data_IF_657940634018
#
_entry.id   IF_657940634018
#
_cell.length_a   1.000
_cell.length_b   1.000
_cell.length_c   1.000
_cell.angle_alpha   90.00
_cell.angle_beta   90.00
_cell.angle_gamma   90.00
#
_symmetry.space_group_name_H-M   'P 1'
#
loop_
_entity.id
_entity.type
_entity.pdbx_description
1 polymer ?
#
# COMPACT_ATOMS: atom_id res chain seq x y z
N UNK A 1 -27.07 16.84 4.23
CA UNK A 1 -26.21 17.93 4.52
C UNK A 1 -25.02 18.24 4.09
N UNK A 2 -25.02 19.48 3.49
CA UNK A 2 -24.01 20.53 3.18
C UNK A 2 -22.68 20.82 4.10
N UNK A 3 -21.79 20.21 4.16
CA UNK A 3 -20.43 20.68 5.18
C UNK A 3 -20.20 21.68 4.14
N UNK A 4 -19.67 22.50 4.94
CA UNK A 4 -18.90 23.64 4.49
C UNK A 4 -17.21 23.29 4.04
N UNK A 5 -16.61 23.51 2.76
CA UNK A 5 -15.18 22.81 2.26
C UNK A 5 -14.38 23.60 3.41
N UNK A 6 -14.49 24.60 4.09
CA UNK A 6 -13.25 25.13 4.73
C UNK A 6 -12.82 24.16 6.39
N UNK A 7 -14.12 22.99 6.79
CA UNK A 7 -13.51 22.63 8.07
C UNK A 7 -13.14 20.98 7.38
N UNK A 8 -13.23 20.61 6.17
CA UNK A 8 -13.31 19.52 5.53
C UNK A 8 -11.69 19.53 4.40
N UNK A 9 -11.40 20.11 3.98
CA UNK A 9 -10.29 20.31 3.51
C UNK A 9 -9.25 21.38 4.73
N UNK A 10 -7.99 20.48 4.73
CA UNK A 10 -6.73 21.41 5.44
C UNK A 10 -5.93 21.52 4.07
N UNK A 11 -5.90 23.02 4.24
CA UNK A 11 -4.47 23.19 3.79
C UNK A 11 -2.94 23.10 3.77
N UNK A 12 -2.49 21.52 3.26
CA UNK A 12 -1.28 21.52 3.62
C UNK A 12 -0.11 21.31 2.10
N UNK A 13 1.15 21.54 2.28
CA UNK A 13 2.21 21.45 1.62
C UNK A 13 2.82 20.06 0.66
N UNK A 14 2.52 19.44 -0.06
CA UNK A 14 2.61 18.61 -0.30
C UNK A 14 3.88 18.32 -1.66
N UNK A 15 4.30 17.08 -2.31
CA UNK A 15 5.00 16.97 -3.32
C UNK A 15 4.71 17.28 -4.63
N UNK A 16 3.36 17.85 -4.86
CA UNK A 16 2.74 18.52 -5.94
C UNK A 16 2.55 20.14 -5.63
N UNK A 17 3.42 20.52 -4.49
CA UNK A 17 2.78 21.93 -4.08
C UNK A 17 1.70 22.52 -2.83
N UNK A 18 0.99 23.64 -2.82
CA UNK A 18 -0.09 23.84 -1.72
C UNK A 18 -1.26 23.06 -2.28
N UNK A 19 -1.51 22.09 -1.34
CA UNK A 19 -2.69 21.41 -1.59
C UNK A 19 -3.81 21.36 -0.87
N UNK A 20 -5.00 21.42 -1.00
CA UNK A 20 -6.31 21.01 -0.31
C UNK A 20 -6.82 19.47 0.13
N UNK A 21 -6.17 19.14 1.01
CA UNK A 21 -6.26 17.62 1.52
C UNK A 21 -7.62 17.17 2.34
N UNK A 22 -8.30 16.60 1.82
CA UNK A 22 -9.15 16.11 2.57
C UNK A 22 -9.00 14.43 3.45
N UNK A 23 -8.78 14.84 4.82
CA UNK A 23 -9.00 13.23 5.26
C UNK A 23 -10.05 12.81 5.59
N UNK A 24 -10.88 11.61 5.68
CA UNK A 24 -11.86 10.90 6.03
C UNK A 24 -11.90 10.65 7.57
N UNK A 25 -10.73 10.50 7.85
CA UNK A 25 -10.73 9.15 9.23
C UNK A 25 -10.13 10.28 10.11
N UNK A 26 -9.86 11.93 9.96
CA UNK A 26 -9.52 12.97 10.84
C UNK A 26 -10.87 13.62 11.37
N UNK A 27 -11.40 14.27 10.62
CA UNK A 27 -13.01 14.22 10.65
C UNK A 27 -13.74 13.29 11.38
N UNK A 28 -14.08 13.75 12.48
CA UNK A 28 -15.20 12.54 13.00
C UNK A 28 -16.12 13.15 12.23
N UNK A 29 -16.28 12.51 10.82
CA UNK A 29 -17.42 12.24 10.03
C UNK A 29 -18.55 10.92 10.98
N UNK A 30 -18.67 10.80 11.97
CA UNK A 30 -19.28 10.15 12.68
C UNK A 30 -20.86 10.23 12.34
N UNK A 31 -21.78 9.77 11.76
CA UNK A 31 -23.08 9.35 11.32
C UNK A 31 -23.61 9.56 9.79
N UNK A 32 -22.07 9.45 8.89
CA UNK A 32 -22.84 9.60 7.45
C UNK A 32 -23.17 7.89 7.09
N UNK A 33 -23.95 7.46 7.35
CA UNK A 33 -24.73 5.77 7.63
C UNK A 33 -23.19 4.94 7.27
N UNK A 34 -23.01 4.82 8.28
CA UNK A 34 -22.14 3.53 8.19
C UNK A 34 -23.27 2.22 8.28
N UNK A 35 -24.06 1.99 6.84
CA UNK A 35 -24.87 0.87 7.12
C UNK A 35 -23.67 -0.11 6.01
N UNK A 36 -23.62 -0.78 6.71
CA UNK A 36 -22.80 -2.21 5.94
C UNK A 36 -23.09 -2.32 4.67
N UNK A 37 -23.90 -2.29 3.84
CA UNK A 37 -23.92 -2.36 2.61
C UNK A 37 -24.19 -1.38 1.75
N UNK A 38 -23.46 -0.33 1.93
CA UNK A 38 -23.16 0.67 0.91
C UNK A 38 -21.95 0.47 -0.48
N UNK A 39 -22.73 -0.19 -1.20
CA UNK A 39 -22.05 -0.59 -2.37
C UNK A 39 -21.07 0.68 -3.01
N UNK A 40 -21.69 2.08 -3.09
CA UNK A 40 -20.75 2.90 -3.47
C UNK A 40 -20.87 4.13 -2.43
N UNK A 41 -19.57 5.16 -2.40
CA UNK A 41 -20.29 6.22 -1.71
C UNK A 41 -19.82 7.45 -2.83
N UNK A 42 -20.45 8.67 -2.74
CA UNK A 42 -20.80 9.78 -3.36
C UNK A 42 -19.81 10.98 -2.70
N UNK A 43 -18.79 11.47 -3.36
CA UNK A 43 -18.20 13.05 -3.03
C UNK A 43 -18.97 13.75 -4.35
N UNK A 44 -19.18 15.01 -4.02
CA UNK A 44 -19.68 16.12 -4.97
C UNK A 44 -19.27 17.46 -4.52
N UNK A 45 -17.88 17.69 -5.22
CA UNK A 45 -17.55 19.45 -4.65
C UNK A 45 -17.38 20.32 -6.07
N UNK A 46 -17.71 21.44 -6.05
CA UNK A 46 -17.51 22.40 -6.99
C UNK A 46 -16.62 23.70 -6.35
N UNK A 47 -15.30 23.78 -7.33
CA UNK A 47 -14.44 24.70 -7.37
C UNK A 47 -14.89 25.67 -8.07
N UNK A 48 -14.61 27.49 -7.70
CA UNK A 48 -14.51 28.21 -9.04
C UNK A 48 -13.59 28.91 -8.67
N UNK A 49 -12.95 29.24 -9.67
CA UNK A 49 -11.93 29.85 -9.54
C UNK A 49 -11.95 31.42 -10.01
N UNK A 50 -11.16 32.07 -9.09
CA UNK A 50 -11.14 34.10 -8.86
C UNK A 50 -10.65 34.31 -10.48
N UNK A 51 -11.27 35.52 -10.50
CA UNK A 51 -10.62 36.08 -12.10
C UNK A 51 -8.90 36.34 -11.65
N UNK A 52 -8.63 37.05 -10.92
CA UNK A 52 -7.20 37.13 -10.62
C UNK A 52 -5.61 36.36 -10.68
N UNK A 53 -6.41 34.92 -10.70
CA UNK A 53 -5.26 33.89 -10.82
C UNK A 53 -5.07 33.27 -12.16
N UNK A 54 -3.85 33.52 -12.82
CA UNK A 54 -3.57 33.17 -13.82
C UNK A 54 -3.40 31.66 -14.11
N UNK A 55 -3.97 30.83 -13.24
CA UNK A 55 -3.40 29.49 -13.41
C UNK A 55 -4.96 29.15 -13.85
N UNK A 56 -5.15 28.55 -14.36
CA UNK A 56 -6.44 28.31 -15.10
C UNK A 56 -6.44 26.61 -15.29
N UNK A 57 -7.01 26.01 -14.29
CA UNK A 57 -6.72 24.73 -13.72
C UNK A 57 -6.42 24.16 -12.27
N UNK A 58 -7.23 23.10 -12.00
CA UNK A 58 -6.33 22.60 -11.05
C UNK A 58 -5.98 20.99 -10.88
N UNK A 59 -4.83 20.81 -10.52
CA UNK A 59 -4.85 19.19 -10.52
C UNK A 59 -5.73 18.35 -9.19
N UNK A 60 -6.28 17.02 -9.58
CA UNK A 60 -6.97 16.20 -8.78
C UNK A 60 -6.01 15.28 -8.70
N UNK A 61 -6.05 14.38 -7.55
CA UNK A 61 -5.15 13.13 -6.94
C UNK A 61 -6.47 12.49 -5.65
N UNK A 62 -6.22 11.46 -5.93
CA UNK A 62 -6.56 10.31 -4.92
C UNK A 62 -5.78 9.30 -4.08
N UNK A 63 -4.71 9.71 -2.80
CA UNK A 63 -3.52 8.77 -2.51
C UNK A 63 -4.52 8.04 -1.54
N UNK A 64 -4.28 6.79 -1.22
CA UNK A 64 -3.95 5.50 0.11
C UNK A 64 -3.53 5.94 0.60
N UNK A 65 -3.45 5.50 1.96
CA UNK A 65 -2.09 5.16 3.00
C UNK A 65 -1.18 4.11 2.70
N UNK A 66 -0.09 3.79 2.13
CA UNK A 66 1.16 3.20 1.84
C UNK A 66 1.01 3.13 0.15
N UNK A 67 0.35 3.89 -0.71
CA UNK A 67 0.41 3.64 -2.07
C UNK A 67 1.92 4.56 -2.65
N UNK A 68 2.19 4.03 -3.22
CA UNK A 68 4.26 4.33 -3.65
C UNK A 68 4.13 4.96 -4.87
N UNK A 69 2.76 5.74 -5.62
CA UNK A 69 3.01 6.76 -6.79
C UNK A 69 1.33 6.79 -7.11
N UNK A 70 0.96 8.53 -6.96
CA UNK A 70 -0.17 8.98 -8.08
C UNK A 70 -0.02 9.68 -8.90
N UNK A 71 -0.01 9.68 -9.69
CA UNK A 71 -0.44 11.07 -11.08
C UNK A 71 -1.41 11.82 -10.90
N UNK A 72 -1.51 13.00 -10.66
CA UNK A 72 -2.62 14.20 -10.42
C UNK A 72 -3.17 14.13 -11.63
N UNK A 73 -4.48 14.57 -11.93
CA UNK A 73 -4.88 14.72 -13.14
C UNK A 73 -5.40 16.18 -13.13
N UNK A 74 -5.50 16.78 -14.85
CA UNK A 74 -5.48 17.94 -14.56
C UNK A 74 -7.20 18.06 -14.69
N UNK A 75 -8.02 19.11 -13.73
CA UNK A 75 -9.16 19.84 -14.22
C UNK A 75 -9.08 20.95 -14.86
N UNK A 76 -10.03 20.92 -16.21
CA UNK A 76 -10.32 22.81 -17.10
C UNK A 76 -11.41 23.42 -16.27
N UNK A 77 -11.06 24.61 -16.45
CA UNK A 77 -12.27 24.98 -16.11
C UNK A 77 -13.44 25.13 -17.37
N UNK A 78 -14.94 24.86 -16.77
CA UNK A 78 -16.20 25.26 -17.82
C UNK A 78 -16.38 23.70 -18.21
N UNK A 79 -15.59 22.12 -17.47
CA UNK A 79 -16.54 21.09 -17.16
C UNK A 79 -16.73 20.26 -16.32
N UNK A 80 -17.88 19.61 -16.33
CA UNK A 80 -18.27 18.82 -15.05
C UNK A 80 -17.47 17.42 -15.63
N UNK A 81 -16.87 16.79 -14.36
CA UNK A 81 -16.18 15.70 -14.10
C UNK A 81 -17.00 14.57 -13.41
N UNK A 82 -16.95 13.17 -14.15
CA UNK A 82 -17.86 11.93 -12.97
C UNK A 82 -16.53 11.23 -13.21
N UNK A 83 -15.95 11.25 -11.70
CA UNK A 83 -14.93 10.19 -11.54
C UNK A 83 -15.69 8.75 -11.13
N UNK A 84 -14.80 8.00 -11.63
CA UNK A 84 -14.87 6.67 -10.50
C UNK A 84 -13.69 6.12 -9.88
N UNK A 85 -13.75 5.93 -8.59
CA UNK A 85 -12.50 5.65 -8.20
C UNK A 85 -12.72 3.56 -7.15
N UNK A 86 -11.64 2.89 -8.23
CA UNK A 86 -11.49 1.92 -7.44
C UNK A 86 -10.32 1.42 -6.78
N UNK A 87 -10.31 0.47 -5.97
CA UNK A 87 -8.93 0.22 -5.35
C UNK A 87 -8.58 -1.29 -5.62
N UNK A 88 -7.43 -1.62 -5.83
CA UNK A 88 -6.44 -2.90 -5.52
C UNK A 88 -5.59 -3.28 -4.74
N UNK A 89 -5.52 -3.99 -3.98
CA UNK A 89 -5.04 -4.20 -2.92
C UNK A 89 -4.17 -5.85 -3.47
N UNK A 90 -2.96 -6.14 -3.25
CA UNK A 90 -2.11 -7.09 -3.14
C UNK A 90 -1.12 -7.37 -1.90
N UNK A 91 -1.88 -8.26 -1.06
CA UNK A 91 -1.71 -8.63 -0.15
C UNK A 91 -0.16 -9.92 -0.29
N UNK A 92 0.72 -10.09 0.29
CA UNK A 92 1.61 -11.70 0.33
C UNK A 92 0.84 -11.94 1.98
N UNK A 93 0.75 -13.12 1.31
CA UNK A 93 0.38 -13.91 2.32
C UNK A 93 1.06 -14.91 3.75
N UNK A 94 2.49 -14.49 3.04
CA UNK A 94 3.21 -15.50 3.87
C UNK A 94 4.57 -15.00 3.87
N UNK A 95 5.05 -13.28 4.41
CA UNK A 95 5.98 -12.67 4.46
C UNK A 95 6.85 -13.24 5.35
N UNK A 96 6.44 -13.74 6.61
CA UNK A 96 6.71 -14.05 7.94
C UNK A 96 7.45 -16.06 7.33
N UNK A 97 7.05 -16.53 6.49
CA UNK A 97 7.55 -17.97 6.32
C UNK A 97 8.64 -17.64 4.90
N UNK A 98 9.06 -16.87 4.22
CA UNK A 98 9.56 -16.63 3.31
C UNK A 98 11.16 -16.65 4.01
N UNK A 99 11.75 -17.49 3.59
CA UNK A 99 13.38 -17.12 4.39
C UNK A 99 14.25 -16.46 3.82
N UNK A 100 13.52 -15.35 3.01
CA UNK A 100 14.30 -14.58 2.47
C UNK A 100 13.78 -12.75 3.13
N UNK A 101 14.45 -12.28 3.64
CA UNK A 101 13.68 -10.63 3.35
C UNK A 101 13.28 -10.27 2.26
N UNK A 102 12.64 -10.13 1.80
CA UNK A 102 11.65 -9.86 0.03
C UNK A 102 10.52 -8.42 0.40
N UNK A 103 10.29 -8.71 1.55
CA UNK A 103 9.24 -7.15 1.84
C UNK A 103 9.38 -7.00 3.69
N UNK A 104 9.02 -5.54 3.45
CA UNK A 104 8.69 -5.29 4.73
C UNK A 104 7.06 -5.48 5.26
N UNK A 105 6.78 -5.73 6.11
CA UNK A 105 4.87 -5.92 7.07
C UNK A 105 5.07 -4.54 7.74
N UNK A 106 5.07 -3.80 7.82
CA UNK A 106 4.60 -2.58 8.38
C UNK A 106 3.77 -1.39 7.76
N UNK A 107 2.93 -1.32 8.75
CA UNK A 107 1.81 -0.33 8.91
C UNK A 107 2.08 1.38 8.29
N UNK A 108 1.45 1.51 6.60
CA UNK A 108 1.99 2.50 6.02
C UNK A 108 3.73 3.21 5.33
N UNK A 109 4.09 1.82 5.48
CA UNK A 109 5.31 1.96 4.75
C UNK A 109 5.34 1.71 3.56
N UNK A 110 6.18 2.65 2.83
CA UNK A 110 6.41 2.30 1.13
C UNK A 110 8.02 2.60 1.12
N UNK A 111 8.34 1.67 -0.05
CA UNK A 111 9.67 1.86 -0.47
C UNK A 111 10.39 3.26 -1.05
N UNK A 112 9.15 3.71 -1.14
CA UNK A 112 9.37 5.28 -1.87
C UNK A 112 9.84 6.50 -0.21
N UNK A 113 9.27 6.06 0.34
CA UNK A 113 9.26 6.80 2.13
C UNK A 113 10.67 6.13 2.67
N UNK A 114 10.76 4.82 2.20
CA UNK A 114 12.69 4.02 2.90
C UNK A 114 13.65 4.82 2.04
N UNK A 115 13.73 5.14 1.04
CA UNK A 115 14.56 5.77 0.08
C UNK A 115 14.75 7.36 0.25
N UNK A 116 13.70 8.39 0.64
CA UNK A 116 13.53 9.64 1.23
C UNK A 116 14.34 9.66 2.33
N UNK A 117 14.21 8.50 3.64
CA UNK A 117 14.74 8.63 4.87
C UNK A 117 16.08 8.16 4.41
N UNK A 118 16.04 7.05 3.52
CA UNK A 118 17.97 6.77 3.62
C UNK A 118 18.54 7.82 2.92
N UNK A 119 18.22 8.86 2.10
CA UNK A 119 19.21 9.74 1.62
C UNK A 119 18.96 11.26 2.81
N UNK A 120 17.87 11.11 3.61
CA UNK A 120 17.62 12.80 4.48
C UNK A 120 18.88 11.97 5.75
N UNK A 121 18.97 10.52 6.10
CA UNK A 121 19.81 9.97 6.50
C UNK A 121 21.58 9.95 6.75
N UNK A 122 21.51 9.86 5.17
CA UNK A 122 23.46 10.25 4.30
C UNK A 122 23.36 11.62 4.27
N UNK A 123 22.44 12.40 3.96
CA UNK A 123 22.47 13.99 3.68
C UNK A 123 22.56 14.44 5.64
N UNK A 124 22.05 14.16 6.29
CA UNK A 124 21.99 14.77 7.63
C UNK A 124 21.21 15.65 8.05
N UNK A 125 19.97 15.64 7.20
CA UNK A 125 18.81 16.27 7.15
C UNK A 125 17.63 15.89 6.58
N UNK A 126 16.13 16.23 7.31
CA UNK A 126 15.11 15.93 6.88
C UNK A 126 14.34 16.83 5.64
N UNK A 127 13.86 16.71 4.41
CA UNK A 127 13.20 17.04 3.44
C UNK A 127 11.87 18.11 4.35
N UNK A 128 11.93 18.99 4.08
CA UNK A 128 10.63 19.84 4.71
C UNK A 128 9.12 19.50 3.77
N UNK A 129 9.28 18.87 3.02
CA UNK A 129 7.84 18.81 2.04
C UNK A 129 7.45 17.59 2.52
N UNK A 130 8.46 16.64 3.15
CA UNK A 130 7.87 14.94 3.89
C UNK A 130 6.99 15.27 4.88
N UNK A 131 5.38 15.29 4.46
CA UNK A 131 4.48 14.86 5.63
C UNK A 131 5.19 13.52 6.47
N UNK A 132 5.46 13.44 7.94
CA UNK A 132 5.64 12.68 8.74
C UNK A 132 4.30 11.71 8.56
N UNK A 133 3.86 10.80 7.57
CA UNK A 133 2.80 9.98 7.32
C UNK A 133 3.56 8.70 8.42
N UNK A 134 4.42 8.32 8.24
CA UNK A 134 4.88 7.28 9.71
C UNK A 134 5.24 8.19 10.77
N UNK A 135 4.83 7.37 11.77
CA UNK A 135 5.08 7.95 13.37
C UNK A 135 6.42 7.97 13.73
N UNK A 136 7.25 7.69 12.88
CA UNK A 136 9.14 7.61 13.13
C UNK A 136 9.61 8.93 12.33
N UNK A 137 9.64 10.40 13.39
CA UNK A 137 10.18 11.35 13.49
C UNK A 137 11.63 11.31 13.67
N UNK A 138 11.88 11.55 11.77
CA UNK A 138 13.28 11.32 11.91
C UNK A 138 13.58 12.39 12.75
N UNK A 139 14.10 12.57 13.97
CA UNK A 139 14.99 13.51 14.75
C UNK A 139 16.19 14.29 14.56
N UNK A 140 16.27 14.22 13.02
CA UNK A 140 17.22 15.33 11.99
C UNK A 140 16.44 16.57 12.02
N UNK A 141 17.64 17.65 12.07
CA UNK A 141 16.70 18.84 11.70
C UNK A 141 16.41 19.19 10.07
N UNK A 142 15.39 20.10 9.77
CA UNK A 142 15.09 20.41 8.48
C UNK A 142 16.19 20.88 7.64
N UNK A 143 16.07 20.45 6.18
CA UNK A 143 17.49 21.19 5.32
C UNK A 143 17.65 22.39 4.93
N UNK A 144 18.58 22.88 5.54
CA UNK A 144 18.59 23.95 4.98
C UNK A 144 19.06 24.27 3.11
N UNK A 145 18.65 25.31 2.56
CA UNK A 145 18.83 25.39 0.71
C UNK A 145 19.94 24.88 0.64
N UNK A 146 21.22 25.13 1.12
CA UNK A 146 21.96 24.47 0.25
C UNK A 146 22.42 22.78 0.67
N UNK A 147 21.80 22.32 1.69
CA UNK A 147 21.49 20.96 1.92
C UNK A 147 20.46 20.64 1.01
N UNK A 148 19.29 21.26 0.79
CA UNK A 148 18.57 19.89 -0.13
C UNK A 148 18.95 19.81 -1.74
N UNK A 149 20.50 20.59 -2.33
CA UNK A 149 20.96 20.15 -3.34
C UNK A 149 21.73 18.98 -2.48
N UNK A 150 21.64 18.38 -1.57
CA UNK A 150 22.35 16.71 -1.53
C UNK A 150 21.35 15.70 -1.74
N UNK A 151 20.43 16.16 -1.22
CA UNK A 151 18.97 15.31 -1.48
C UNK A 151 18.54 14.94 -2.96
N UNK A 152 18.74 16.06 -3.78
CA UNK A 152 18.47 16.52 -5.03
C UNK A 152 19.29 15.05 -5.86
N UNK A 153 20.54 15.72 -5.59
CA UNK A 153 21.90 15.48 -6.47
C UNK A 153 21.89 13.86 -6.20
N UNK A 154 22.06 13.29 -5.17
CA UNK A 154 22.13 11.78 -4.96
C UNK A 154 21.04 11.00 -5.73
N UNK A 155 21.21 10.24 -6.77
CA UNK A 155 20.51 9.43 -7.90
C UNK A 155 20.54 7.81 -7.14
N UNK A 156 19.62 7.43 -7.60
CA UNK A 156 19.13 5.88 -6.46
C UNK A 156 20.60 5.10 -6.68
N UNK A 157 20.91 5.32 -8.06
CA UNK A 157 21.61 4.20 -8.40
C UNK A 157 23.20 4.12 -7.40
N UNK A 158 23.62 4.74 -6.74
CA UNK A 158 25.21 5.34 -5.87
C UNK A 158 24.65 5.01 -4.45
N UNK A 159 23.64 4.42 -3.96
CA UNK A 159 22.92 4.61 -2.44
C UNK A 159 23.24 2.89 -2.07
N UNK A 160 23.79 2.45 -0.92
CA UNK A 160 23.60 1.42 -0.42
C UNK A 160 22.50 1.15 0.74
N UNK A 161 21.28 1.24 0.03
CA UNK A 161 20.21 1.81 0.60
C UNK A 161 19.70 0.11 0.12
N UNK A 162 19.43 -0.67 1.69
CA UNK A 162 18.35 -2.12 1.67
C UNK A 162 16.99 -1.60 1.88
N UNK A 163 16.21 -0.73 0.83
CA UNK A 163 14.65 -0.40 0.84
C UNK A 163 13.82 -1.94 0.06
N UNK A 164 13.28 -2.74 1.39
CA UNK A 164 12.63 -3.43 0.49
C UNK A 164 11.42 -2.98 0.54
N UNK A 165 10.67 -4.02 -0.77
CA UNK A 165 9.07 -3.21 -1.22
C UNK A 165 7.79 -3.80 0.26
N UNK A 166 6.81 -3.00 0.05
CA UNK A 166 5.74 -2.85 1.03
C UNK A 166 5.31 -5.08 1.04
N UNK A 167 4.65 -5.41 2.18
CA UNK A 167 4.12 -6.84 1.84
C UNK A 167 2.77 -6.48 1.33
N UNK A 168 2.31 -5.21 1.67
CA UNK A 168 1.13 -4.26 1.27
C UNK A 168 1.13 -3.61 0.45
N UNK A 169 1.03 -4.07 -1.44
CA UNK A 169 0.42 -2.59 -1.49
C UNK A 169 -1.01 -2.41 -1.85
N UNK A 170 -0.89 -1.16 -2.25
CA UNK A 170 -2.38 -0.89 -2.55
C UNK A 170 -1.98 0.56 -3.68
N UNK A 171 -2.95 0.16 -4.82
CA UNK A 171 -3.18 1.04 -5.77
C UNK A 171 -4.41 1.53 -6.01
N UNK A 172 -4.71 2.98 -6.15
CA UNK A 172 -6.28 3.16 -6.86
C UNK A 172 -6.22 3.91 -7.71
N UNK A 173 -7.29 3.13 -9.01
CA UNK A 173 -7.01 3.37 -10.27
C UNK A 173 -8.31 4.29 -10.24
N UNK A 174 -8.36 5.75 -10.87
CA UNK A 174 -9.17 6.63 -11.03
C UNK A 174 -9.45 6.95 -12.33
N UNK A 175 -10.87 6.53 -12.96
CA UNK A 175 -11.31 6.71 -14.15
C UNK A 175 -12.28 8.39 -14.36
N UNK A 176 -12.02 9.19 -14.72
CA UNK A 176 -12.48 10.46 -15.09
C UNK A 176 -13.03 10.51 -16.67
N UNK A 177 -14.04 10.88 -16.40
CA UNK A 177 -15.21 11.31 -18.09
C UNK A 177 -15.87 12.79 -17.76
N UNK A 178 -15.63 13.65 -18.51
CA UNK A 178 -15.92 15.02 -18.51
C UNK A 178 -17.44 15.29 -19.64
N UNK A 179 -17.74 16.07 -19.17
CA UNK A 179 -19.08 17.08 -20.20
C UNK A 179 -18.78 18.34 -20.10
N UNK A 180 -19.34 19.07 -20.85
CA UNK A 180 -19.31 20.62 -20.67
C UNK A 180 -20.28 21.01 -20.06
N UNK A 181 -20.23 21.97 -18.89
CA UNK A 181 -20.64 22.49 -17.81
C UNK A 181 -22.50 23.34 -18.66
N UNK A 182 -22.05 24.02 -19.67
CA UNK A 182 -23.22 24.13 -20.37
C UNK A 182 -24.46 24.01 -20.78
N UNK A 183 -24.25 22.00 -20.69
CA UNK A 183 -25.44 21.30 -20.87
C UNK A 183 -26.01 21.21 -19.73
N UNK A 184 -25.94 21.71 -18.36
CA UNK A 184 -26.51 21.63 -17.29
C UNK A 184 -26.85 22.68 -16.87
N UNK A 185 -27.05 24.06 -17.01
CA UNK A 185 -27.34 25.45 -17.41
C UNK A 185 -28.84 25.41 -16.26
N UNK A 186 -29.22 24.29 -16.65
CA UNK A 186 -31.06 23.77 -16.21
C UNK A 186 -31.04 22.76 -15.21
N UNK A 187 -30.18 22.69 -14.81
CA UNK A 187 -30.06 21.34 -13.61
C UNK A 187 -30.38 22.33 -12.32
N UNK A 188 -31.48 21.17 -11.59
CA UNK A 188 -31.88 21.83 -10.28
C UNK A 188 -31.13 21.90 -8.92
N UNK A 189 -30.26 21.19 -9.72
CA UNK A 189 -29.09 20.59 -8.59
C UNK A 189 -28.29 21.94 -7.64
N UNK A 190 -28.09 21.73 -6.54
CA UNK A 190 -27.90 22.85 -5.42
C UNK A 190 -26.30 23.70 -5.79
N UNK A 191 -25.54 22.67 -6.42
CA UNK A 191 -24.46 22.62 -6.26
C UNK A 191 -24.01 23.16 -7.44
N UNK A 192 -24.66 23.60 -8.43
CA UNK A 192 -24.78 24.36 -9.18
C UNK A 192 -25.17 26.25 -9.00
N UNK A 193 -25.90 25.93 -7.93
CA UNK A 193 -26.29 27.22 -7.98
C UNK A 193 -25.00 28.73 -7.20
N UNK A 194 -24.86 29.32 -8.36
CA UNK A 194 -23.79 30.72 -7.70
C UNK A 194 -22.62 30.13 -8.91
N UNK A 195 -22.88 28.87 -9.34
CA UNK A 195 -21.01 28.84 -10.47
C UNK A 195 -21.64 29.63 -11.43
N UNK A 196 -20.02 29.90 -11.85
CA UNK A 196 -19.67 30.45 -13.54
C UNK A 196 -19.45 29.19 -14.29
N UNK A 197 -20.22 28.91 -15.08
CA UNK A 197 -20.17 28.18 -16.24
C UNK A 197 -18.65 27.98 -16.94
N UNK A 198 -17.94 29.35 -17.09
CA UNK A 198 -16.88 29.08 -17.40
C UNK A 198 -15.34 29.07 -16.45
N UNK A 199 -15.89 29.46 -15.61
CA UNK A 199 -14.65 29.54 -14.00
C UNK A 199 -15.04 28.35 -13.54
N UNK A 200 -15.84 27.29 -13.20
CA UNK A 200 -16.33 25.98 -12.42
C UNK A 200 -16.25 25.44 -12.83
N UNK A 201 -15.27 24.53 -11.53
CA UNK A 201 -15.34 22.79 -11.90
C UNK A 201 -16.07 22.04 -10.88
N UNK A 202 -16.62 21.30 -11.64
CA UNK A 202 -17.44 20.40 -10.69
C UNK A 202 -17.45 19.38 -10.47
N UNK A 203 -17.04 18.58 -9.97
CA UNK A 203 -16.15 16.70 -9.82
C UNK A 203 -17.13 16.39 -8.88
N UNK A 204 -17.66 15.33 -9.44
CA UNK A 204 -18.38 14.00 -8.97
C UNK A 204 -17.98 13.10 -8.93
N UNK A 205 -16.75 12.32 -7.86
CA UNK A 205 -16.32 11.21 -7.86
C UNK A 205 -17.17 10.13 -7.06
N UNK A 206 -17.46 8.87 -7.61
CA UNK A 206 -17.98 7.35 -7.25
C UNK A 206 -16.84 6.86 -6.59
N UNK A 207 -16.87 6.24 -5.35
CA UNK A 207 -16.17 5.43 -4.98
C UNK A 207 -16.50 4.09 -5.19
N UNK A 208 -16.22 3.24 -5.94
CA UNK A 208 -17.09 1.86 -6.17
C UNK A 208 -16.31 0.77 -5.38
N UNK A 209 -16.48 0.52 -4.22
CA UNK A 209 -16.41 -0.42 -2.97
C UNK A 209 -16.88 -1.85 -3.28
N UNK A 210 -17.44 -1.88 -4.28
CA UNK A 210 -18.01 -3.37 -4.86
C UNK A 210 -16.65 -3.64 -5.82
N UNK A 211 -16.10 -2.73 -7.16
CA UNK A 211 -15.60 -3.51 -7.62
C UNK A 211 -14.14 -3.38 -7.56
N UNK A 212 -13.39 -3.16 -6.12
CA UNK A 212 -12.45 -3.22 -5.66
C UNK A 212 -11.98 -4.45 -5.33
N UNK A 213 -10.87 -4.82 -5.77
CA UNK A 213 -10.26 -6.10 -6.08
C UNK A 213 -9.16 -6.70 -4.66
N UNK A 214 -9.09 -7.37 -4.08
CA UNK A 214 -7.95 -7.98 -2.86
C UNK A 214 -7.39 -9.41 -3.35
N UNK A 215 -6.49 -9.00 -4.42
CA UNK A 215 -5.19 -9.95 -4.19
C UNK A 215 -4.62 -10.67 -3.16
N UNK A 216 -4.75 -12.11 -3.00
CA UNK A 216 -3.91 -12.55 -2.09
C UNK A 216 -2.76 -13.48 -2.50
N UNK A 217 -1.68 -13.25 -2.60
CA UNK A 217 -0.48 -14.00 -3.04
C UNK A 217 -0.48 -15.30 -1.81
N UNK A 218 -0.70 -16.35 -2.47
CA UNK A 218 -0.34 -17.96 -1.74
C UNK A 218 0.59 -18.33 -1.96
N UNK A 219 1.44 -19.52 -1.30
CA UNK A 219 2.73 -20.21 -1.93
C UNK A 219 1.75 -21.29 -2.77
N UNK A 220 2.67 -21.56 -3.99
CA UNK A 220 2.13 -23.03 -4.57
C UNK A 220 2.03 -24.23 -3.94
N UNK A 221 3.38 -24.08 -3.21
CA UNK A 221 3.71 -24.86 -2.05
C UNK A 221 4.39 -24.62 -0.75
N UNK A 222 4.01 -25.32 -0.19
CA UNK A 222 4.26 -25.46 1.60
C UNK A 222 5.14 -26.92 1.64
N UNK A 223 6.04 -26.68 2.84
CA UNK A 223 6.49 -27.57 3.83
C UNK A 223 5.72 -28.73 3.85
N UNK A 224 4.08 -28.64 3.81
CA UNK A 224 3.21 -29.56 4.23
C UNK A 224 3.06 -30.30 2.82
N UNK A 225 2.98 -29.61 1.85
CA UNK A 225 2.36 -30.32 0.59
C UNK A 225 3.91 -30.57 0.45
N UNK A 226 4.75 -30.40 0.25
CA UNK A 226 6.41 -31.28 -0.06
C UNK A 226 6.21 -32.53 0.78
N UNK A 227 5.93 -32.69 2.23
CA UNK A 227 6.04 -33.84 3.21
C UNK A 227 4.85 -34.56 2.37
N UNK A 228 3.66 -34.09 2.41
CA UNK A 228 2.39 -34.59 1.92
C UNK A 228 2.83 -35.90 0.73
N UNK A 229 3.70 -34.93 -0.11
CA UNK A 229 3.96 -36.14 -1.51
C UNK A 229 5.09 -36.55 -1.74
N UNK A 230 6.23 -36.62 -0.73
CA UNK A 230 7.53 -37.49 -0.82
C UNK A 230 6.96 -38.12 0.41
N UNK A 231 5.96 -38.22 1.46
CA UNK A 231 5.62 -38.87 2.14
C UNK A 231 4.74 -40.10 1.50
N UNK A 232 3.85 -39.79 0.27
CA UNK A 232 2.77 -40.63 -0.89
C UNK A 232 3.91 -41.23 -1.34
N UNK A 233 5.22 -40.76 -1.60
CA UNK A 233 5.94 -41.34 -3.07
C UNK A 233 6.77 -42.78 -2.00
N UNK A 234 6.83 -42.59 -0.59
CA UNK A 234 7.59 -43.48 0.17
C UNK A 234 7.11 -44.39 0.23
N UNK A 235 5.24 -44.29 0.87
CA UNK A 235 4.32 -45.31 1.15
C UNK A 235 3.96 -45.95 -0.15
N UNK A 236 3.88 -45.63 -1.77
CA UNK A 236 3.46 -45.99 -2.83
C UNK A 236 4.66 -46.98 -3.23
N UNK A 237 6.25 -46.52 -2.76
CA UNK A 237 7.22 -47.42 -3.38
C UNK A 237 7.69 -48.59 -2.27
N UNK A 238 7.85 -47.78 -1.50
CA UNK A 238 8.38 -48.78 -0.51
C UNK A 238 7.40 -49.51 0.66
N UNK A 239 6.67 -49.15 0.90
CA UNK A 239 5.00 -49.56 1.86
C UNK A 239 5.70 -49.05 3.24
N UNK A 240 6.48 -48.07 3.41
CA UNK A 240 7.17 -47.57 4.50
C UNK A 240 6.53 -46.47 4.95
N UNK A 241 5.67 -46.34 5.77
CA UNK A 241 5.26 -45.35 6.61
C UNK A 241 6.05 -44.34 7.76
N UNK A 242 5.86 -43.46 8.53
CA UNK A 242 6.59 -42.68 9.47
C UNK A 242 7.32 -43.76 10.46
N UNK A 243 6.35 -44.80 11.07
CA UNK A 243 6.30 -45.81 12.36
C UNK A 243 7.60 -46.92 11.78
N UNK A 244 7.32 -47.50 10.69
CA UNK A 244 8.18 -48.21 10.23
C UNK A 244 9.50 -47.64 10.16
N UNK A 245 9.75 -46.43 9.72
CA UNK A 245 10.97 -46.18 9.52
C UNK A 245 11.74 -46.13 11.07
N UNK A 246 10.82 -45.47 12.29
CA UNK A 246 11.00 -45.28 13.30
C UNK A 246 11.49 -46.23 14.50
N UNK A 247 10.80 -47.74 13.62
CA UNK A 247 11.40 -49.20 14.09
C UNK A 247 12.22 -49.45 13.28
N UNK A 248 12.96 -49.49 12.22
CA UNK A 248 14.16 -49.72 11.79
C UNK A 248 15.18 -48.37 12.24
N UNK A 249 15.00 -47.32 12.38
CA UNK A 249 16.28 -46.71 13.50
C UNK A 249 16.35 -46.89 14.63
N UNK A 250 15.35 -47.50 15.30
CA UNK A 250 15.26 -48.10 16.73
C UNK A 250 16.05 -49.26 16.66
N UNK A 251 15.95 -50.34 15.86
CA UNK A 251 16.81 -51.55 15.77
C UNK A 251 18.13 -50.89 15.38
N UNK A 252 18.37 -50.10 14.38
CA UNK A 252 19.91 -49.88 13.98
C UNK A 252 20.78 -49.23 15.05
N UNK A 253 19.96 -47.94 15.87
CA UNK A 253 20.19 -47.48 17.05
C UNK A 253 20.53 -47.90 18.14
N UNK A 254 19.46 -49.07 18.41
CA UNK A 254 19.81 -49.17 19.64
C UNK A 254 19.76 -50.65 20.35
N UNK A 255 19.36 -51.99 19.42
CA UNK A 255 19.57 -53.06 19.34
C UNK A 255 21.05 -53.65 18.37
N UNK A 256 21.63 -52.66 17.47
CA UNK A 256 22.62 -53.39 16.89
C UNK A 256 23.97 -52.71 17.59
N UNK A 257 23.83 -51.46 18.08
CA UNK A 257 25.20 -51.59 19.13
C UNK A 257 25.29 -51.84 20.45
N UNK A 258 23.82 -52.83 21.28
CA UNK A 258 24.08 -53.50 22.49
C UNK A 258 24.44 -55.16 21.77
N UNK A 259 23.78 -55.40 20.81
CA UNK A 259 24.68 -56.56 19.99
C UNK A 259 25.87 -56.74 20.03
N UNK A 260 26.29 -55.53 19.27
CA UNK A 260 27.85 -55.68 19.24
C UNK A 260 28.94 -55.23 20.41
N UNK A 261 27.95 -54.99 21.31
CA UNK A 261 28.88 -54.63 22.92
C UNK A 261 28.71 -56.40 23.55
N UNK A 262 27.72 -57.10 23.55
CA UNK A 262 27.55 -58.31 24.18
C UNK A 262 28.38 -59.09 23.34
N UNK A 263 28.43 -58.93 21.55
CA UNK A 263 29.79 -60.15 20.64
C UNK A 263 30.98 -59.59 21.31
N UNK A 264 31.46 -58.67 22.16
CA UNK A 264 32.96 -58.20 22.44
C UNK A 264 33.27 -59.01 23.41
N UNK A 265 32.41 -58.79 24.53
CA UNK A 265 32.37 -59.57 25.74
C UNK A 265 32.80 -61.23 25.62
N UNK A 266 32.70 -61.99 24.53
CA UNK A 266 32.97 -63.52 24.26
C UNK A 266 34.96 -63.28 24.71
N UNK A 267 35.09 -64.24 25.99
CA UNK A 267 36.66 -64.25 25.86
C UNK A 267 37.34 -65.19 25.23
N UNK A 268 38.38 -64.78 24.36
CA UNK A 268 39.28 -65.70 23.61
C UNK A 268 39.17 -67.29 24.31
N UNK A 269 38.58 -68.32 23.95
CA UNK A 269 38.83 -69.74 23.63
C UNK A 269 39.93 -70.10 24.30
N UNK A 270 40.14 -70.64 24.95
CA UNK A 270 41.75 -71.47 25.74
C UNK A 270 41.17 -72.58 25.97
#
# INVERSE_FOLDING_TARGET
MTLPCGDIFQQELTQWGLCCVMRPNEIQLSSILTTRFTTSRRLLTGMQFSDHSRVYGCEFFTKYPGEEWVEPVPLTPGYNYMGSLTSTSIVDSDADKLVNNRCVYRDRYTMSNCMIKCKEKLCGCADPLQTNEDNETSGLPTCSITNLNCLRTYKNDNLSCNCLPSCRRVSTDLSLEFSPMNAFEHAFDNIYSGLNASQAVVLSLHIKITDSKKFVVNPTETWITLLSSLGGVFNMFLGVGLFSALELLFLIFVKLPIALRKSKELPPLK
#
